data_IF_334054140498
#
_entry.id   IF_334054140498
#
_cell.length_a   1.000
_cell.length_b   1.000
_cell.length_c   1.000
_cell.angle_alpha   90.00
_cell.angle_beta   90.00
_cell.angle_gamma   90.00
#
_symmetry.space_group_name_H-M   'P 1'
#
loop_
_entity.id
_entity.type
_entity.pdbx_description
1 polymer ?
#
# COMPACT_ATOMS: atom_id res chain seq x y z
N UNK A 1 -20.85 2.72 4.93
CA UNK A 1 -20.01 2.18 5.93
C UNK A 1 -18.44 1.32 5.35
N UNK A 2 -17.33 1.39 6.36
CA UNK A 2 -16.14 1.20 5.84
C UNK A 2 -16.00 -0.41 6.93
N UNK A 3 -15.46 -0.93 5.89
CA UNK A 3 -14.62 -2.32 6.19
C UNK A 3 -13.55 -2.38 6.72
N UNK A 4 -12.98 -2.78 7.75
CA UNK A 4 -11.40 -2.40 8.47
C UNK A 4 -11.41 -3.90 8.61
N UNK A 5 -9.62 -4.78 7.82
CA UNK A 5 -8.79 -5.75 7.89
C UNK A 5 -7.71 -5.57 8.93
N UNK A 6 -7.56 -5.98 10.06
CA UNK A 6 -6.37 -6.21 10.88
C UNK A 6 -5.00 -6.52 9.75
N UNK A 7 -4.22 -6.10 10.12
CA UNK A 7 -2.58 -7.15 10.02
C UNK A 7 -2.89 -8.65 10.65
N UNK A 8 -1.78 -9.11 10.64
CA UNK A 8 -1.61 -10.65 11.06
C UNK A 8 -0.82 -11.78 9.79
N UNK A 9 -0.09 -10.79 8.92
CA UNK A 9 0.50 -12.35 8.35
C UNK A 9 -1.32 -13.01 7.38
N UNK A 10 -0.67 -14.38 7.16
CA UNK A 10 -1.28 -14.96 6.65
C UNK A 10 -2.42 -15.38 6.86
N UNK A 11 -2.60 -15.56 8.50
CA UNK A 11 -3.76 -15.80 9.23
C UNK A 11 -4.81 -14.33 8.84
N UNK A 12 -4.64 -13.38 8.98
CA UNK A 12 -5.67 -12.32 8.84
C UNK A 12 -5.82 -12.18 7.16
N UNK A 13 -5.19 -12.62 6.07
CA UNK A 13 -5.10 -12.88 4.50
C UNK A 13 -6.34 -13.60 4.61
N UNK A 14 -5.97 -15.09 5.10
CA UNK A 14 -7.31 -16.12 5.37
C UNK A 14 -8.77 -15.73 5.99
N UNK A 15 -8.67 -14.75 7.24
CA UNK A 15 -9.50 -14.42 7.81
C UNK A 15 -10.14 -13.08 6.59
N UNK A 16 -9.62 -12.66 6.29
CA UNK A 16 -9.95 -11.68 5.20
C UNK A 16 -10.62 -11.95 4.20
N UNK A 17 -10.02 -12.70 3.31
CA UNK A 17 -10.57 -13.67 2.25
C UNK A 17 -12.36 -14.50 2.95
N UNK A 18 -12.46 -14.77 4.12
CA UNK A 18 -13.22 -15.67 4.26
C UNK A 18 -14.50 -14.74 4.53
N UNK A 19 -14.41 -13.37 5.45
CA UNK A 19 -15.37 -12.19 5.31
C UNK A 19 -15.40 -12.16 4.50
N UNK A 20 -14.92 -11.30 3.22
CA UNK A 20 -15.25 -10.99 2.25
C UNK A 20 -16.20 -12.30 1.11
N UNK A 21 -15.36 -13.62 1.37
CA UNK A 21 -16.66 -14.29 0.33
C UNK A 21 -18.22 -14.60 1.11
N UNK A 22 -18.28 -14.45 2.21
CA UNK A 22 -19.54 -14.04 3.34
C UNK A 22 -20.22 -13.10 2.47
N UNK A 23 -19.55 -11.96 2.83
CA UNK A 23 -20.18 -10.64 2.40
C UNK A 23 -20.77 -10.79 0.76
N UNK A 24 -20.07 -11.31 -0.23
CA UNK A 24 -20.32 -11.40 -1.47
C UNK A 24 -21.82 -12.31 -1.62
N UNK A 25 -21.49 -13.42 -0.80
CA UNK A 25 -22.20 -14.50 -1.06
C UNK A 25 -24.07 -13.77 -0.19
N UNK A 26 -23.94 -13.10 0.81
CA UNK A 26 -24.93 -12.45 1.26
C UNK A 26 -25.26 -11.16 0.86
N UNK A 27 -24.59 -10.76 -0.65
CA UNK A 27 -25.31 -9.25 -1.30
C UNK A 27 -24.93 -8.20 -0.42
N UNK A 28 -23.96 -8.16 0.45
CA UNK A 28 -23.92 -7.24 1.48
C UNK A 28 -22.39 -6.31 1.33
N UNK A 29 -22.00 -6.54 -0.10
CA UNK A 29 -20.69 -5.87 -0.16
C UNK A 29 -20.89 -4.25 -0.71
N UNK A 30 -22.24 -3.82 -1.66
CA UNK A 30 -22.65 -2.88 -2.33
C UNK A 30 -22.85 -1.41 -1.02
N UNK A 31 -23.00 -2.39 0.49
CA UNK A 31 -23.85 -1.46 1.48
C UNK A 31 -22.01 -0.98 2.44
N UNK A 32 -20.78 -1.29 1.57
CA UNK A 32 -19.56 -0.59 1.89
C UNK A 32 -19.06 0.42 0.63
N UNK A 33 -18.68 1.11 1.59
CA UNK A 33 -17.77 2.26 0.66
C UNK A 33 -16.14 2.28 0.72
N UNK A 34 -15.91 1.83 1.53
CA UNK A 34 -14.39 1.87 1.76
C UNK A 34 -13.77 0.38 2.44
N UNK A 35 -12.69 -0.09 1.79
CA UNK A 35 -12.05 -1.29 2.65
C UNK A 35 -10.89 -0.93 3.06
N UNK A 36 -10.30 -0.76 4.57
CA UNK A 36 -8.86 -0.29 4.97
C UNK A 36 -8.41 -1.64 5.75
N UNK A 37 -7.59 -1.92 5.03
CA UNK A 37 -6.54 -3.13 5.22
C UNK A 37 -5.05 -2.98 5.49
N UNK A 38 -4.10 -3.87 6.17
CA UNK A 38 -2.67 -3.99 7.01
C UNK A 38 -2.19 -4.99 6.39
N UNK A 39 -1.07 -5.34 6.35
CA UNK A 39 -0.39 -6.59 6.17
C UNK A 39 -1.06 -7.65 5.12
N UNK A 40 -1.15 -9.04 6.17
CA UNK A 40 -1.57 -9.67 5.01
C UNK A 40 -2.80 -9.74 4.56
N UNK A 41 -4.10 -9.05 5.41
CA UNK A 41 -5.16 -8.19 4.54
C UNK A 41 -4.85 -7.43 3.18
N UNK A 42 -3.85 -6.84 3.14
CA UNK A 42 -3.75 -6.14 2.02
C UNK A 42 -3.76 -6.41 0.77
N UNK A 43 -2.35 -8.03 1.20
CA UNK A 43 -2.18 -9.06 0.44
C UNK A 43 -3.45 -9.85 -0.51
N UNK A 44 -4.21 -10.31 0.37
CA UNK A 44 -5.00 -11.12 -0.24
C UNK A 44 -6.27 -10.47 -0.98
N UNK A 45 -6.27 -9.01 -0.14
CA UNK A 45 -7.78 -8.14 -0.46
C UNK A 45 -7.18 -7.22 -2.30
N UNK A 46 -5.92 -7.15 -2.64
CA UNK A 46 -5.28 -6.35 -3.95
C UNK A 46 -6.24 -7.12 -4.95
N UNK A 47 -6.06 -8.09 -4.95
CA UNK A 47 -6.73 -9.03 -6.07
C UNK A 47 -8.27 -9.30 -6.29
N UNK A 48 -8.41 -9.24 -5.39
CA UNK A 48 -10.24 -8.79 -5.12
C UNK A 48 -10.63 -7.48 -5.28
N UNK A 49 -9.79 -6.18 -5.13
CA UNK A 49 -10.24 -4.70 -5.55
C UNK A 49 -9.60 -4.70 -7.11
N UNK A 50 -8.66 -5.27 -7.75
CA UNK A 50 -8.29 -4.54 -9.15
C UNK A 50 -7.76 -5.70 -10.12
N UNK A 51 -8.70 -7.05 -9.46
CA UNK A 51 -9.11 -7.82 -10.80
C UNK A 51 -9.87 -8.34 -11.62
N UNK A 52 -9.87 -8.30 -12.84
CA UNK A 52 -11.22 -8.25 -13.63
C UNK A 52 -12.14 -9.79 -13.01
N UNK A 53 -11.57 -10.51 -12.70
CA UNK A 53 -12.27 -11.65 -12.49
C UNK A 53 -13.70 -11.58 -11.26
N UNK A 54 -14.85 -12.51 -11.63
CA UNK A 54 -15.77 -12.46 -10.64
C UNK A 54 -15.40 -12.50 -8.81
N UNK A 55 -15.87 -12.28 -7.98
CA UNK A 55 -15.21 -12.05 -6.81
C UNK A 55 -15.50 -13.92 -6.18
N UNK A 56 -16.21 -14.54 -6.80
CA UNK A 56 -16.66 -15.80 -6.32
C UNK A 56 -15.27 -16.63 -7.47
N UNK A 57 -14.67 -16.66 -8.56
CA UNK A 57 -13.27 -16.93 -8.92
C UNK A 57 -12.16 -16.72 -7.64
N UNK A 58 -12.11 -15.62 -7.33
CA UNK A 58 -10.88 -15.03 -6.18
C UNK A 58 -11.50 -15.45 -5.05
N UNK A 59 -12.16 -15.48 -4.19
CA UNK A 59 -12.42 -16.31 -2.99
C UNK A 59 -12.49 -17.29 -2.40
N UNK A 60 -13.30 -17.81 -3.74
CA UNK A 60 -13.55 -19.42 -3.84
C UNK A 60 -14.73 -19.67 -3.26
N UNK A 61 -16.24 -20.46 -3.12
CA UNK A 61 -17.24 -20.51 -2.82
C UNK A 61 -17.18 -20.98 -1.09
N UNK A 62 -18.39 -20.21 -0.71
CA UNK A 62 -18.55 -20.91 0.48
C UNK A 62 -19.10 -22.60 0.52
N UNK A 63 -18.15 -23.46 1.42
CA UNK A 63 -18.49 -24.67 1.82
C UNK A 63 -19.42 -24.69 3.22
N UNK A 64 -20.49 -25.66 2.84
CA UNK A 64 -21.28 -26.38 3.84
C UNK A 64 -20.28 -26.78 5.34
N UNK A 65 -20.48 -26.82 6.39
CA UNK A 65 -20.32 -27.17 7.71
C UNK A 65 -19.40 -28.72 7.36
N UNK A 66 -20.63 -29.58 6.54
CA UNK A 66 -20.40 -30.60 6.29
C UNK A 66 -19.04 -31.70 5.46
N UNK A 67 -18.65 -30.21 4.82
CA UNK A 67 -17.43 -30.37 4.05
C UNK A 67 -16.27 -29.83 4.19
N UNK A 68 -16.51 -29.40 5.51
CA UNK A 68 -15.12 -29.06 6.37
C UNK A 68 -14.21 -30.24 6.91
N UNK A 69 -13.93 -31.12 6.20
CA UNK A 69 -13.21 -32.08 6.50
C UNK A 69 -11.32 -31.95 6.64
N UNK A 70 -10.60 -32.71 6.91
CA UNK A 70 -8.89 -32.76 6.86
C UNK A 70 -8.84 -32.72 5.76
N UNK A 71 -9.14 -33.85 4.58
CA UNK A 71 -9.23 -33.64 2.85
C UNK A 71 -9.25 -32.57 2.20
N UNK A 72 -10.67 -31.76 3.09
CA UNK A 72 -10.75 -30.74 1.66
C UNK A 72 -9.51 -29.36 2.41
N UNK A 73 -8.53 -29.73 3.53
CA UNK A 73 -7.29 -28.60 3.86
C UNK A 73 -6.35 -29.10 2.74
N UNK A 74 -6.01 -30.45 2.53
CA UNK A 74 -5.02 -30.56 1.48
C UNK A 74 -5.96 -29.76 -0.05
N UNK A 75 -7.04 -29.51 -0.34
CA UNK A 75 -6.98 -28.69 -1.37
C UNK A 75 -6.20 -27.06 -1.25
N UNK A 76 -5.85 -26.83 -2.97
CA UNK A 76 -5.36 -25.81 -3.52
C UNK A 76 -6.38 -24.37 -2.58
N UNK A 77 -5.68 -23.38 -1.67
CA UNK A 77 -6.39 -22.52 -1.53
C UNK A 77 -7.23 -21.42 -2.73
N UNK A 78 -8.12 -20.91 -2.82
CA UNK A 78 -9.26 -19.76 -3.65
C UNK A 78 -7.69 -19.26 -3.81
N UNK A 79 -7.78 -18.69 -5.22
CA UNK A 79 -6.92 -17.79 -6.09
C UNK A 79 -6.52 -16.63 -5.10
N UNK A 80 -6.98 -16.01 -4.39
CA UNK A 80 -6.62 -14.66 -3.70
C UNK A 80 -5.83 -14.70 -2.33
N UNK A 81 -5.94 -16.37 -2.32
CA UNK A 81 -4.73 -16.83 -1.19
C UNK A 81 -3.57 -17.88 -1.84
N UNK A 82 -3.95 -18.39 -2.67
CA UNK A 82 -2.61 -19.29 -3.43
C UNK A 82 -1.25 -18.27 -3.49
N UNK A 83 -0.87 -16.94 -3.43
CA UNK A 83 0.28 -16.25 -2.73
C UNK A 83 0.85 -16.78 -1.56
N UNK A 84 -0.15 -17.33 -0.63
CA UNK A 84 0.23 -18.21 0.60
C UNK A 84 1.33 -19.05 0.11
N UNK A 85 0.81 -19.78 -0.62
CA UNK A 85 1.87 -21.61 -1.04
C UNK A 85 3.16 -20.90 -1.98
N UNK A 86 2.98 -19.69 -2.29
CA UNK A 86 4.51 -19.79 -3.39
C UNK A 86 5.50 -19.27 -2.37
N UNK A 87 7.14 -19.15 -2.56
CA UNK A 87 8.08 -18.81 -2.03
C UNK A 87 8.59 -18.14 -0.76
N UNK A 88 9.70 -18.44 0.20
CA UNK A 88 9.92 -18.08 1.16
C UNK A 88 10.41 -16.93 1.67
N UNK A 89 10.87 -15.80 0.40
CA UNK A 89 11.23 -14.35 0.64
C UNK A 89 10.18 -13.87 1.63
N UNK A 90 9.33 -13.72 1.39
CA UNK A 90 8.34 -12.89 2.31
C UNK A 90 8.09 -13.16 4.07
N UNK A 91 8.92 -15.28 3.79
CA UNK A 91 8.49 -15.89 5.58
C UNK A 91 10.17 -15.76 5.67
N UNK A 92 11.48 -14.94 5.06
CA UNK A 92 12.37 -15.03 5.65
C UNK A 92 12.12 -13.45 6.29
N UNK A 93 11.86 -12.65 5.90
CA UNK A 93 11.46 -11.03 6.58
C UNK A 93 10.91 -11.88 7.90
N UNK A 94 9.81 -12.65 7.93
CA UNK A 94 8.79 -13.19 9.27
C UNK A 94 10.14 -13.56 10.60
N UNK A 95 10.84 -14.08 9.89
CA UNK A 95 12.44 -14.98 10.81
C UNK A 95 13.57 -13.84 11.02
N UNK A 96 12.85 -12.67 10.82
CA UNK A 96 14.26 -11.89 11.13
C UNK A 96 15.50 -11.60 10.02
N UNK A 97 15.18 -12.29 8.71
CA UNK A 97 16.32 -11.97 8.18
C UNK A 97 16.62 -10.98 7.31
N UNK A 98 17.86 -10.42 7.19
CA UNK A 98 17.62 -8.95 6.23
C UNK A 98 17.41 -9.41 4.70
N UNK A 99 16.52 -8.82 4.28
CA UNK A 99 15.79 -8.61 2.77
C UNK A 99 16.01 -7.37 1.86
N UNK A 100 16.74 -6.89 1.19
CA UNK A 100 16.82 -6.09 0.32
C UNK A 100 15.37 -5.41 -0.15
N UNK A 101 14.68 -4.23 0.16
CA UNK A 101 13.84 -4.45 -0.48
C UNK A 101 13.11 -4.40 -2.03
N UNK A 102 14.03 -4.36 -2.81
CA UNK A 102 13.53 -4.63 -3.63
C UNK A 102 13.44 -6.00 -4.31
N UNK A 103 13.81 -7.20 -3.87
CA UNK A 103 14.18 -8.19 -3.99
C UNK A 103 12.39 -8.71 -2.83
N UNK A 104 12.50 -8.13 -2.16
CA UNK A 104 11.10 -7.99 -1.30
C UNK A 104 9.77 -7.34 -1.72
N UNK A 105 9.78 -6.54 -2.58
CA UNK A 105 8.94 -6.06 -3.27
C UNK A 105 8.87 -6.69 -4.53
N UNK A 106 9.73 -7.62 -5.17
CA UNK A 106 9.55 -8.43 -6.02
C UNK A 106 9.00 -9.35 -5.71
N UNK A 107 9.35 -10.40 -4.79
CA UNK A 107 8.91 -11.51 -4.26
C UNK A 107 6.97 -11.21 -3.83
N UNK A 108 6.41 -9.93 -3.27
CA UNK A 108 5.77 -10.05 -3.02
C UNK A 108 4.36 -10.01 -4.45
N UNK A 109 4.72 -8.77 -5.64
CA UNK A 109 4.13 -8.71 -6.32
C UNK A 109 4.39 -10.76 -7.53
N UNK A 110 5.31 -11.20 -7.19
CA UNK A 110 5.25 -12.37 -8.04
C UNK A 110 4.26 -13.63 -6.83
N UNK A 111 4.46 -13.39 -5.78
CA UNK A 111 4.09 -14.29 -5.10
C UNK A 111 2.37 -13.56 -4.71
N UNK A 112 1.75 -12.39 -4.88
CA UNK A 112 0.48 -11.62 -4.85
C UNK A 112 0.07 -11.51 -5.82
N UNK A 113 0.55 -11.24 -7.03
CA UNK A 113 -0.06 -9.95 -8.05
C UNK A 113 -0.13 -10.71 -9.32
N UNK A 114 1.15 -11.60 -9.33
CA UNK A 114 1.59 -12.39 -10.73
C UNK A 114 0.44 -13.30 -11.63
N UNK A 115 -0.69 -13.69 -10.93
CA UNK A 115 -1.56 -14.72 -11.26
C UNK A 115 -2.73 -13.77 -11.77
N UNK A 116 -2.64 -12.56 -11.32
CA UNK A 116 -3.56 -11.84 -11.44
C UNK A 116 -3.28 -10.55 -13.00
N UNK A 117 -2.12 -10.80 -13.61
CA UNK A 117 -1.58 -9.60 -14.15
C UNK A 117 -1.26 -8.47 -13.09
N UNK A 118 -1.55 -8.72 -12.31
CA UNK A 118 -1.24 -6.89 -11.54
C UNK A 118 0.64 -7.17 -10.87
N UNK A 119 1.80 -7.18 -11.31
CA UNK A 119 2.75 -7.31 -10.93
C UNK A 119 3.36 -6.45 -11.26
N UNK A 120 3.20 -5.68 -12.73
CA UNK A 120 3.92 -5.44 -13.41
C UNK A 120 3.47 -3.51 -12.61
N UNK A 121 4.74 -2.48 -12.83
CA UNK A 121 4.77 -1.19 -13.14
C UNK A 121 3.67 -0.41 -13.49
N UNK A 122 2.72 0.10 -12.78
CA UNK A 122 1.25 0.74 -13.43
C UNK A 122 1.28 2.21 -12.14
N UNK A 123 0.80 3.55 -12.70
CA UNK A 123 0.06 4.07 -11.51
C UNK A 123 -1.00 3.59 -11.14
N UNK A 124 -1.67 4.42 -10.12
CA UNK A 124 -2.92 3.84 -9.34
C UNK A 124 -3.96 4.97 -9.41
N UNK A 125 -4.93 4.69 -9.59
CA UNK A 125 -5.70 5.45 -9.88
C UNK A 125 -7.61 5.27 -8.98
N UNK A 126 -7.85 6.19 -7.76
CA UNK A 126 -9.63 5.56 -7.02
C UNK A 126 -10.22 5.33 -8.39
N UNK A 127 -10.44 5.53 -9.30
CA UNK A 127 -11.40 5.46 -10.49
C UNK A 127 -11.04 5.65 -11.98
N UNK A 128 -11.74 5.35 -12.94
CA UNK A 128 -11.47 6.06 -14.26
C UNK A 128 -11.52 7.23 -14.36
N UNK A 129 -12.78 7.90 -13.90
CA UNK A 129 -13.13 9.34 -13.57
C UNK A 129 -11.54 10.27 -13.02
N UNK A 130 -10.99 9.55 -11.87
CA UNK A 130 -9.68 9.73 -11.62
C UNK A 130 -8.85 9.60 -12.26
N UNK A 131 -8.32 9.23 -13.21
CA UNK A 131 -7.32 8.29 -14.15
C UNK A 131 -7.58 9.36 -15.54
N UNK A 132 -8.51 9.77 -15.74
CA UNK A 132 -9.17 10.73 -16.61
C UNK A 132 -8.45 12.04 -16.22
N UNK A 133 -8.91 12.36 -14.95
CA UNK A 133 -7.99 13.92 -14.34
C UNK A 133 -6.59 13.57 -14.41
N UNK A 134 -6.15 12.88 -13.60
CA UNK A 134 -4.75 12.71 -13.69
C UNK A 134 -4.16 12.98 -14.93
N UNK A 135 -4.71 12.01 -16.47
CA UNK A 135 -3.66 12.29 -17.71
C UNK A 135 -4.29 14.04 -18.06
N UNK A 136 -5.57 14.06 -17.73
CA UNK A 136 -5.55 15.45 -18.05
C UNK A 136 -4.51 16.49 -17.69
N UNK A 137 -4.22 16.64 -16.61
CA UNK A 137 -3.46 17.36 -15.40
C UNK A 137 -1.69 17.35 -16.06
N UNK A 138 -1.90 15.73 -16.60
CA UNK A 138 -0.45 15.21 -16.97
C UNK A 138 -0.23 14.14 -18.29
N UNK A 139 -0.51 15.12 -19.46
CA UNK A 139 -0.62 14.30 -20.42
C UNK A 139 0.27 13.62 -20.92
N UNK A 140 1.67 13.45 -19.96
CA UNK A 140 2.39 12.50 -20.62
C UNK A 140 2.30 11.28 -19.96
N UNK A 141 1.13 11.16 -18.99
CA UNK A 141 0.77 9.97 -18.87
C UNK A 141 0.31 9.27 -19.43
N UNK A 142 -0.50 9.75 -20.74
CA UNK A 142 -1.86 9.15 -21.60
C UNK A 142 -1.62 7.85 -21.96
N UNK A 143 -0.01 7.44 -22.00
CA UNK A 143 0.66 5.75 -22.77
C UNK A 143 0.67 5.15 -21.37
N UNK A 144 0.50 5.45 -20.70
CA UNK A 144 0.95 4.91 -19.21
C UNK A 144 -0.03 3.98 -18.81
N UNK A 145 0.74 2.58 -18.59
CA UNK A 145 -0.65 1.76 -17.39
C UNK A 145 -1.33 2.33 -16.26
N UNK A 146 -2.32 2.26 -16.02
CA UNK A 146 -3.32 2.79 -14.67
C UNK A 146 -3.81 1.06 -14.04
N UNK A 147 -3.94 0.80 -12.67
CA UNK A 147 -4.78 0.26 -12.16
C UNK A 147 -5.56 0.92 -11.17
N UNK A 148 -7.04 0.60 -11.60
CA UNK A 148 -8.35 1.48 -10.71
C UNK A 148 -8.69 -0.15 -10.39
N UNK A 149 -9.53 0.87 -8.76
CA UNK A 149 -10.34 -0.27 -8.21
C UNK A 149 -11.39 -0.75 -9.21
N UNK A 150 -12.09 -2.31 -9.16
CA UNK A 150 -13.17 -2.55 -9.87
C UNK A 150 -14.64 -1.67 -9.06
N UNK A 151 -15.95 -1.17 -10.17
CA UNK A 151 -16.40 -0.43 -9.74
C UNK A 151 -17.33 -0.76 -8.92
N UNK A 152 -17.94 -2.61 -8.98
CA UNK A 152 -18.93 -3.55 -7.95
C UNK A 152 -17.99 -4.12 -6.62
N UNK A 153 -17.18 -2.94 -6.02
CA UNK A 153 -16.10 -3.22 -4.81
C UNK A 153 -16.40 -2.18 -4.05
N UNK A 154 -16.15 -2.13 -3.12
CA UNK A 154 -15.99 -0.50 -2.29
C UNK A 154 -14.99 0.27 -2.84
N UNK A 155 -15.78 1.38 -2.68
CA UNK A 155 -15.53 2.52 -4.04
C UNK A 155 -14.07 3.35 -3.51
N UNK A 156 -13.51 2.70 -2.17
CA UNK A 156 -12.21 3.39 -1.33
C UNK A 156 -11.49 1.75 -1.13
N UNK A 157 -10.13 2.00 -1.27
CA UNK A 157 -9.24 0.89 -0.59
C UNK A 157 -8.58 1.62 0.08
N UNK A 158 -7.74 1.39 1.22
CA UNK A 158 -6.94 2.34 2.24
C UNK A 158 -5.84 0.81 2.48
N UNK A 159 -4.71 1.26 2.03
CA UNK A 159 -3.77 0.59 2.39
C UNK A 159 -3.27 1.31 3.59
N UNK A 160 -3.20 0.50 5.09
CA UNK A 160 -2.36 1.17 6.51
C UNK A 160 -0.85 0.36 6.15
N UNK A 161 -0.06 1.28 6.80
CA UNK A 161 1.35 0.85 7.26
C UNK A 161 1.65 1.91 8.17
N UNK A 162 2.99 1.59 8.81
CA UNK A 162 3.55 2.07 9.59
C UNK A 162 5.46 2.99 8.83
N UNK A 163 5.44 4.14 9.03
CA UNK A 163 6.85 4.79 9.28
C UNK A 163 7.35 4.90 10.24
N UNK A 164 8.86 3.98 10.32
CA UNK A 164 9.56 4.36 11.59
C UNK A 164 11.04 5.52 11.39
N UNK A 165 10.68 6.41 11.94
CA UNK A 165 11.85 7.03 12.21
C UNK A 165 13.39 7.01 12.77
N UNK A 166 14.33 7.82 12.95
CA UNK A 166 15.63 7.34 13.13
C UNK A 166 15.20 6.77 14.65
N UNK A 167 14.72 7.88 15.62
CA UNK A 167 14.57 7.92 16.84
C UNK A 167 13.69 7.04 17.27
N UNK A 168 13.70 6.12 16.59
CA UNK A 168 12.16 4.97 17.39
C UNK A 168 10.71 5.35 17.24
N UNK A 169 9.96 6.77 16.72
CA UNK A 169 9.16 7.00 16.83
C UNK A 169 8.19 6.14 15.09
N UNK A 170 7.26 6.19 15.67
CA UNK A 170 6.54 5.12 15.11
C UNK A 170 5.10 6.32 13.91
N UNK A 171 5.36 6.77 13.07
CA UNK A 171 4.21 7.44 12.33
C UNK A 171 3.41 6.55 11.39
N UNK A 172 1.63 6.38 12.06
CA UNK A 172 0.83 5.98 10.52
C UNK A 172 0.75 6.40 9.59
N UNK A 173 0.72 5.54 8.71
CA UNK A 173 1.01 6.26 7.03
C UNK A 173 -0.62 5.31 6.44
N UNK A 174 -0.67 6.00 5.23
CA UNK A 174 -2.11 5.03 4.70
C UNK A 174 -1.77 5.50 3.14
N UNK A 175 -2.26 4.65 2.62
CA UNK A 175 -1.88 4.37 1.29
C UNK A 175 -3.11 4.27 0.31
N UNK A 176 -4.07 5.30 -0.64
CA UNK A 176 -5.31 4.66 -1.32
C UNK A 176 -4.43 4.56 -2.47
N UNK A 177 -5.04 3.96 -3.66
CA UNK A 177 -4.90 4.26 -5.33
C UNK A 177 -4.51 5.81 -5.71
N UNK A 178 -5.57 7.19 -4.90
CA UNK A 178 -5.37 8.18 -5.60
C UNK A 178 -4.22 8.99 -4.56
N UNK A 179 -3.90 8.70 -3.29
CA UNK A 179 -3.05 9.38 -2.89
C UNK A 179 -2.40 8.96 -1.35
N UNK A 180 -1.17 9.16 -1.01
CA UNK A 180 -0.31 8.94 0.29
C UNK A 180 -0.27 9.79 0.81
N UNK A 181 -0.25 9.56 2.54
CA UNK A 181 -0.10 10.27 2.89
C UNK A 181 0.16 9.38 4.48
N UNK A 182 0.61 10.91 5.75
CA UNK A 182 1.27 10.40 6.67
C UNK A 182 0.22 11.73 7.81
N UNK A 183 -0.61 10.96 8.37
CA UNK A 183 -1.59 11.52 9.42
C UNK A 183 -1.40 12.46 10.03
N UNK A 184 -1.45 14.00 10.05
CA UNK A 184 -1.60 15.15 11.38
C UNK A 184 -1.77 14.68 12.80
N UNK A 185 -1.04 14.99 13.47
CA UNK A 185 -2.13 14.83 14.70
C UNK A 185 -2.26 16.14 15.52
N UNK A 186 -3.82 16.05 15.69
CA UNK A 186 -4.19 17.72 15.78
C UNK A 186 -3.82 18.44 16.75
N UNK A 187 -3.09 18.17 17.86
CA UNK A 187 -2.21 18.88 19.06
C UNK A 187 -0.93 19.38 18.11
N UNK A 188 -0.71 18.89 17.51
CA UNK A 188 0.79 19.42 17.12
C UNK A 188 0.70 20.64 16.18
N UNK A 189 1.15 21.77 16.53
CA UNK A 189 1.34 22.61 15.18
C UNK A 189 1.87 22.12 13.57
N UNK A 190 1.48 22.39 12.66
CA UNK A 190 2.44 21.66 11.60
C UNK A 190 3.76 22.35 11.82
N UNK A 191 4.43 21.53 12.17
CA UNK A 191 6.30 21.54 12.40
C UNK A 191 6.29 20.85 10.87
N UNK A 192 7.22 21.19 10.56
CA UNK A 192 7.79 20.30 9.62
C UNK A 192 8.40 19.08 10.18
N UNK A 193 8.14 18.19 10.15
CA UNK A 193 8.93 16.87 11.02
C UNK A 193 10.09 16.65 9.69
N UNK A 194 11.13 16.42 10.38
CA UNK A 194 12.07 16.22 9.61
C UNK A 194 12.46 15.43 8.84
N UNK A 195 12.75 14.72 7.83
CA UNK A 195 12.54 13.91 6.75
C UNK A 195 12.27 11.98 7.67
N UNK A 196 11.05 11.29 6.95
CA UNK A 196 11.57 9.59 7.37
C UNK A 196 12.53 9.53 6.36
N UNK A 197 13.43 8.94 6.31
CA UNK A 197 14.00 8.10 4.99
C UNK A 197 13.36 7.11 5.06
N UNK A 198 13.12 7.60 3.65
CA UNK A 198 12.10 6.50 2.48
C UNK A 198 12.92 5.34 1.85
N UNK A 199 12.64 4.20 2.20
CA UNK A 199 13.56 3.02 1.29
C UNK A 199 13.30 2.95 -0.10
N UNK A 200 12.37 3.05 -0.40
CA UNK A 200 11.34 3.00 -1.80
C UNK A 200 11.73 4.15 -2.75
N UNK A 201 12.81 5.15 -2.67
CA UNK A 201 13.34 5.65 -3.37
C UNK A 201 14.96 5.86 -3.25
N UNK A 202 14.91 5.38 -4.89
CA UNK A 202 16.09 5.14 -5.71
C UNK A 202 16.99 6.88 -6.15
N UNK A 203 16.02 7.98 -5.85
CA UNK A 203 16.36 9.10 -6.23
C UNK A 203 16.36 10.29 -5.34
N UNK A 204 15.50 9.85 -4.26
CA UNK A 204 15.53 11.34 -2.77
C UNK A 204 16.91 11.04 -2.24
N UNK A 205 17.56 11.99 -2.56
CA UNK A 205 18.91 12.35 -1.60
C UNK A 205 18.21 12.21 0.09
N UNK A 206 19.09 11.30 0.86
CA UNK A 206 19.16 11.78 2.15
C UNK A 206 18.62 13.46 2.55
N UNK A 207 17.43 13.45 2.99
CA UNK A 207 17.24 15.04 3.53
C UNK A 207 16.00 15.05 3.05
N UNK A 208 15.12 14.26 2.08
CA UNK A 208 13.77 14.91 1.06
C UNK A 208 12.93 15.11 2.56
N UNK A 209 12.50 16.48 2.45
CA UNK A 209 10.92 16.47 3.33
C UNK A 209 10.05 15.89 3.27
N UNK A 210 9.59 14.83 4.17
CA UNK A 210 8.02 14.34 4.45
C UNK A 210 7.44 15.49 4.68
N UNK A 211 6.76 16.47 4.16
CA UNK A 211 5.76 17.32 4.91
C UNK A 211 4.62 16.33 5.44
N UNK A 212 3.76 16.43 5.96
CA UNK A 212 2.47 15.80 6.94
C UNK A 212 1.20 16.26 6.15
N UNK A 213 0.86 15.29 5.31
CA UNK A 213 0.13 16.31 4.13
C UNK A 213 -0.47 14.46 3.07
N UNK A 214 -1.17 14.78 2.46
CA UNK A 214 -1.11 14.38 1.12
C UNK A 214 -0.75 14.15 -0.09
N UNK A 215 -0.04 13.52 -0.81
CA UNK A 215 0.55 13.28 -2.30
C UNK A 215 -0.21 12.40 -3.26
N UNK A 216 -0.51 12.99 -4.53
CA UNK A 216 -1.24 12.23 -5.25
C UNK A 216 0.15 11.13 -5.37
N UNK A 217 -0.74 9.77 -5.92
CA UNK A 217 0.17 8.54 -5.89
C UNK A 217 0.81 8.29 -6.97
N UNK A 218 0.70 9.27 -8.48
CA UNK A 218 0.99 9.39 -9.61
C UNK A 218 2.25 10.36 -9.70
N UNK A 219 2.34 11.13 -8.87
CA UNK A 219 3.61 12.72 -8.26
C UNK A 219 4.16 11.95 -6.63
N UNK A 220 4.20 10.63 -6.12
CA UNK A 220 4.68 10.41 -4.96
C UNK A 220 6.12 9.88 -5.25
N UNK A 221 7.14 10.41 -5.18
CA UNK A 221 8.54 10.21 -5.25
C UNK A 221 9.09 10.90 -6.74
N UNK A 222 8.04 11.75 -6.98
CA UNK A 222 8.74 12.94 -7.34
C UNK A 222 9.75 13.96 -6.49
N UNK A 223 10.90 14.35 -7.35
CA UNK A 223 11.96 15.36 -6.46
C UNK A 223 11.05 16.77 -6.69
N UNK A 224 11.31 17.29 -5.28
CA UNK A 224 10.77 18.69 -5.53
C UNK A 224 11.33 19.27 -6.78
N UNK A 225 10.62 20.14 -7.74
CA UNK A 225 11.46 21.08 -8.60
C UNK A 225 11.61 22.14 -7.54
N UNK A 226 13.66 22.02 -7.22
CA UNK A 226 14.12 23.21 -6.71
C UNK A 226 14.27 23.71 -7.97
N UNK A 227 13.45 24.76 -8.60
CA UNK A 227 13.56 25.86 -9.10
C UNK A 227 14.14 26.65 -7.91
N UNK A 228 15.10 27.21 -8.27
CA UNK A 228 16.10 28.14 -7.06
C UNK A 228 15.26 29.16 -7.58
N UNK A 229 14.30 29.75 -8.20
CA UNK A 229 13.35 30.61 -8.03
C UNK A 229 11.82 30.63 -7.37
N UNK A 230 11.35 29.34 -7.25
CA UNK A 230 10.72 28.42 -6.28
C UNK A 230 10.46 29.85 -5.00
N UNK A 231 9.85 30.43 -4.60
CA UNK A 231 9.70 30.78 -3.11
C UNK A 231 9.81 30.27 -2.41
N UNK A 232 10.06 30.23 -1.47
CA UNK A 232 10.98 29.36 -0.13
C UNK A 232 9.27 29.07 0.38
N UNK A 233 8.96 27.65 0.92
CA UNK A 233 7.92 26.68 1.58
C UNK A 233 7.47 27.97 2.78
N UNK A 234 6.33 28.36 2.12
CA UNK A 234 5.70 29.46 3.27
C UNK A 234 4.73 28.56 3.93
N UNK A 235 4.79 28.49 5.28
CA UNK A 235 3.92 27.50 5.98
C UNK A 235 2.53 28.48 5.77
N UNK A 236 1.54 27.29 5.05
CA UNK A 236 0.29 27.82 4.61
C UNK A 236 0.17 27.62 3.19
N UNK A 237 0.76 27.61 2.48
CA UNK A 237 0.90 27.58 0.45
C UNK A 237 0.10 26.04 0.61
N UNK A 238 -0.82 25.91 0.01
CA UNK A 238 -1.58 24.68 0.16
C UNK A 238 -1.38 24.05 -1.32
N UNK A 239 -0.27 23.87 -1.89
CA UNK A 239 -0.19 23.61 -2.89
C UNK A 239 1.50 23.27 -3.33
N UNK A 240 2.08 22.11 -3.32
CA UNK A 240 3.65 21.77 -4.08
C UNK A 240 3.68 21.45 -5.16
N UNK A 241 4.13 21.82 -6.57
CA UNK A 241 4.27 20.83 -7.41
C UNK A 241 5.56 19.94 -7.47
N UNK A 242 5.49 18.85 -7.63
CA UNK A 242 6.75 17.50 -7.42
C UNK A 242 6.83 17.55 -9.04
N UNK A 243 8.21 17.16 -9.24
CA UNK A 243 8.17 16.70 -10.58
C UNK A 243 7.83 15.10 -10.82
N UNK A 244 7.12 14.41 -11.68
CA UNK A 244 6.61 13.27 -11.75
C UNK A 244 8.05 12.53 -11.27
N UNK A 245 7.91 11.09 -11.04
CA UNK A 245 8.83 10.07 -10.15
C UNK A 245 8.96 9.51 -12.06
N UNK A 246 10.61 8.43 -12.02
CA UNK A 246 10.97 8.05 -12.63
C UNK A 246 9.88 6.99 -13.70
N UNK A 247 9.67 6.14 -12.24
CA UNK A 247 8.82 5.14 -11.84
C UNK A 247 7.44 5.21 -11.18
N UNK A 248 6.69 4.64 -11.37
CA UNK A 248 5.19 4.64 -10.63
C UNK A 248 4.97 4.39 -9.67
N UNK A 249 4.19 4.83 -7.96
CA UNK A 249 4.52 4.38 -7.37
C UNK A 249 3.51 2.59 -7.38
N UNK A 250 3.62 1.85 -7.27
CA UNK A 250 3.10 0.57 -7.56
C UNK A 250 1.86 0.18 -6.37
N UNK A 251 1.58 -1.04 -7.45
CA UNK A 251 0.65 -2.20 -6.04
C UNK A 251 1.52 -2.89 -5.13
N UNK A 252 2.39 -3.13 -5.91
CA UNK A 252 3.89 -3.86 -5.17
C UNK A 252 4.23 -3.09 -3.94
N UNK A 253 4.22 -1.93 -4.14
CA UNK A 253 4.95 -0.85 -3.27
C UNK A 253 4.00 -0.64 -2.13
N UNK A 254 2.82 -0.19 -2.52
CA UNK A 254 1.68 -0.79 -1.27
C UNK A 254 1.32 -1.74 -0.43
N UNK A 255 1.56 -2.66 -1.00
CA UNK A 255 1.60 -4.30 -0.12
C UNK A 255 2.87 -4.28 0.52
N UNK A 256 3.84 -3.99 0.05
CA UNK A 256 5.37 -4.50 0.65
C UNK A 256 5.19 -3.38 1.99
N UNK A 257 5.07 -2.13 1.85
CA UNK A 257 4.96 -1.11 2.70
C UNK A 257 4.34 -1.16 3.83
N UNK A 258 2.94 -2.39 3.52
CA UNK A 258 1.88 -2.39 4.53
C UNK A 258 2.07 -3.86 5.38
N UNK A 259 2.63 -4.73 4.97
CA UNK A 259 3.33 -5.89 4.85
C UNK A 259 4.11 -6.55 6.70
N UNK A 260 4.73 -5.22 6.31
CA UNK A 260 6.27 -5.95 7.70
C UNK A 260 6.74 -4.90 8.29
N UNK A 261 5.87 -4.06 8.77
CA UNK A 261 6.57 -2.95 9.46
C UNK A 261 8.11 -2.43 9.47
N UNK A 262 8.53 -2.58 8.30
CA UNK A 262 9.88 -3.08 8.15
C UNK A 262 10.54 -1.43 7.75
N UNK A 263 9.87 -0.12 7.78
CA UNK A 263 10.22 0.86 8.01
C UNK A 263 11.68 0.90 9.17
N UNK A 264 11.58 0.80 9.85
CA UNK A 264 12.69 0.43 11.23
C UNK A 264 13.77 -0.52 10.95
N UNK A 265 13.32 -1.39 10.63
CA UNK A 265 14.27 -2.96 10.57
C UNK A 265 15.23 -2.98 9.04
N UNK A 266 15.49 -1.64 8.17
CA UNK A 266 16.30 -1.50 7.16
C UNK A 266 17.13 -0.90 7.45
N UNK A 267 17.69 -0.52 8.62
CA UNK A 267 19.03 -0.03 8.71
C UNK A 267 19.82 -0.71 10.30
N UNK A 268 20.30 -1.69 10.55
CA UNK A 268 21.60 -1.75 11.69
C UNK A 268 22.33 -1.21 11.61
N UNK A 269 22.72 0.15 11.63
CA UNK A 269 23.97 1.14 11.73
C UNK A 269 24.27 2.50 11.20
N UNK A 270 23.08 3.37 11.49
CA UNK A 270 23.37 4.58 11.53
C UNK A 270 23.66 5.13 12.49
N UNK A 271 24.40 6.46 13.01
CA UNK A 271 25.01 7.08 14.12
C UNK A 271 24.20 7.53 14.90
N UNK A 272 23.95 7.23 16.11
CA UNK A 272 23.31 8.32 17.20
C UNK A 272 23.46 9.80 17.19
N UNK A 273 22.52 10.90 16.92
CA UNK A 273 22.47 12.23 17.24
C UNK A 273 21.63 11.73 18.60
N UNK A 274 22.44 12.90 19.42
CA UNK A 274 22.04 13.47 21.02
C UNK A 274 20.75 13.65 20.83
N UNK A 275 20.23 12.85 22.19
CA UNK A 275 18.74 13.76 22.89
C UNK A 275 18.31 15.35 22.37
N UNK A 276 17.26 15.35 21.78
CA UNK A 276 16.82 16.81 21.94
C UNK A 276 15.52 16.89 23.06
N UNK A 277 15.91 17.88 23.37
CA UNK A 277 14.63 18.45 24.53
C UNK A 277 13.16 18.13 23.97
N UNK A 278 12.06 17.29 24.24
CA UNK A 278 10.80 17.57 24.61
C UNK A 278 10.59 18.63 25.31
N UNK A 279 9.94 20.09 25.16
CA UNK A 279 9.16 20.58 25.53
C UNK A 279 7.58 20.79 24.91
#
# INVERSE_FOLDING_TARGET
>A
VGLCFSGGGLASAAAAVGALRALEAADLMEQFDALSVVSGSAWATAAYMFDKEPASSLLGQIAPLSELTLEALDALPPPALQGSTREAAVSKVFFGVEVPVEELRQAVAKSWLEDFSLDHLAYLAGGEEEKQRIIEAAPQLQDKDFLVPRRDRPKSWMVGAALSSEDGSVLPFAVTPSRVSAPADEDSSPRPSEAVVYPFYRDLERNSLFSRGEVETFAFGGREALSIDSPPFQPGSPVIRLAAPTEPFSLADALTMSGLSAAAQLFPGLPKPARWPVK
#
